data_IF_846256857174
#
_entry.id   IF_846256857174
#
_cell.length_a   1.000
_cell.length_b   1.000
_cell.length_c   1.000
_cell.angle_alpha   90.00
_cell.angle_beta   90.00
_cell.angle_gamma   90.00
#
_symmetry.space_group_name_H-M   'P 1'
#
loop_
_entity.id
_entity.type
_entity.pdbx_description
1 polymer ?
#
# COMPACT_ATOMS: atom_id res chain seq x y z
N UNK A 1 15.27 15.76 1.84
CA UNK A 1 14.12 15.16 2.08
C UNK A 1 13.85 13.40 1.59
N UNK A 2 12.96 12.98 2.40
CA UNK A 2 12.60 11.75 1.69
C UNK A 2 11.29 11.16 1.96
N UNK A 3 10.76 10.61 1.31
CA UNK A 3 9.27 9.73 1.66
C UNK A 3 9.32 7.95 1.70
N UNK A 4 8.16 8.00 2.92
CA UNK A 4 8.46 6.79 3.13
C UNK A 4 6.58 6.82 2.42
N UNK A 5 6.99 5.41 2.24
CA UNK A 5 5.61 4.47 2.12
C UNK A 5 5.13 4.33 3.02
N UNK A 6 4.00 4.27 3.03
CA UNK A 6 3.14 3.67 4.17
C UNK A 6 1.56 2.83 3.77
N UNK A 7 1.21 1.76 3.33
CA UNK A 7 0.31 0.79 2.83
C UNK A 7 -0.35 0.20 3.43
N UNK A 8 -1.81 0.30 3.68
CA UNK A 8 -3.04 -0.31 3.83
C UNK A 8 -3.66 -1.29 2.91
N UNK A 9 -4.07 -2.27 3.61
CA UNK A 9 -4.66 -3.27 3.14
C UNK A 9 -6.04 -3.60 3.55
N UNK A 10 -6.93 -3.62 3.03
CA UNK A 10 -8.35 -3.40 3.51
C UNK A 10 -9.55 -4.46 2.59
N UNK A 11 -10.40 -4.88 3.36
CA UNK A 11 -11.44 -5.52 2.70
C UNK A 11 -12.67 -4.90 2.75
N UNK A 12 -13.16 -4.38 2.11
CA UNK A 12 -14.70 -3.38 1.68
C UNK A 12 -16.09 -4.44 1.67
N UNK A 13 -15.95 -5.62 2.54
CA UNK A 13 -16.71 -6.40 2.55
C UNK A 13 -17.35 -5.91 3.86
N UNK A 14 -18.88 -5.44 4.27
CA UNK A 14 -19.55 -5.92 5.49
C UNK A 14 -18.67 -5.15 6.54
N UNK A 15 -18.62 -3.65 6.53
CA UNK A 15 -18.06 -2.69 7.35
C UNK A 15 -16.72 -3.23 7.65
N UNK A 16 -16.43 -3.56 6.28
CA UNK A 16 -14.76 -3.55 6.08
C UNK A 16 -13.46 -2.61 7.27
N UNK A 17 -12.79 -3.40 7.30
CA UNK A 17 -11.61 -3.50 7.85
C UNK A 17 -10.08 -3.09 6.97
N UNK A 18 -8.86 -2.66 8.07
CA UNK A 18 -7.81 -2.57 7.33
C UNK A 18 -7.23 -3.46 7.93
N UNK A 19 -6.31 -4.15 7.94
CA UNK A 19 -4.79 -4.56 8.13
C UNK A 19 -4.14 -3.31 8.45
N UNK A 20 -2.97 -3.61 10.02
CA UNK A 20 -2.24 -2.68 10.15
C UNK A 20 -1.13 -2.01 9.20
N UNK A 21 -0.91 -0.70 9.40
CA UNK A 21 0.19 -0.43 7.55
C UNK A 21 1.16 -0.89 7.98
N UNK A 22 1.32 -1.46 6.48
CA UNK A 22 3.11 -1.74 6.62
C UNK A 22 3.86 -0.60 5.95
N UNK A 23 4.80 -0.27 6.60
CA UNK A 23 5.87 1.02 6.50
C UNK A 23 7.05 0.34 5.49
N UNK A 24 7.18 0.73 4.12
CA UNK A 24 8.45 0.43 3.68
C UNK A 24 9.61 0.85 3.69
N UNK A 25 10.99 -0.61 3.86
CA UNK A 25 12.11 0.15 4.49
C UNK A 25 13.01 1.25 3.33
N UNK A 26 11.92 0.95 2.20
CA UNK A 26 12.75 2.00 1.06
C UNK A 26 12.19 3.17 1.08
N UNK A 27 13.32 4.40 1.21
CA UNK A 27 12.63 5.59 1.31
C UNK A 27 12.78 6.50 -0.43
N UNK A 28 12.59 6.78 -0.74
CA UNK A 28 12.23 7.56 -2.24
C UNK A 28 12.17 9.27 -2.23
N UNK A 29 12.55 9.55 -3.14
CA UNK A 29 13.44 10.88 -3.95
C UNK A 29 12.13 11.86 -3.71
N UNK A 30 11.29 11.40 -4.71
CA UNK A 30 9.90 12.46 -4.93
C UNK A 30 8.44 11.45 -4.78
N UNK A 31 7.61 12.31 -4.49
CA UNK A 31 6.63 11.85 -4.19
C UNK A 31 5.95 10.86 -5.46
N UNK A 32 6.70 11.51 -6.48
CA UNK A 32 6.08 10.68 -7.89
C UNK A 32 6.38 9.08 -7.61
N UNK A 33 8.05 9.02 -7.28
CA UNK A 33 8.70 7.55 -7.18
C UNK A 33 7.94 6.80 -6.38
N UNK A 34 7.43 7.60 -5.09
CA UNK A 34 6.77 6.56 -3.93
C UNK A 34 5.32 6.58 -4.54
N UNK A 35 4.60 7.02 -5.29
CA UNK A 35 3.50 7.38 -5.90
C UNK A 35 3.05 6.03 -6.77
N UNK A 36 4.27 5.76 -7.42
CA UNK A 36 4.36 4.79 -8.22
C UNK A 36 5.06 3.47 -7.41
N UNK A 37 5.66 3.00 -7.13
CA UNK A 37 6.19 2.28 -5.87
C UNK A 37 4.89 2.07 -5.23
N UNK A 38 4.04 2.66 -4.44
CA UNK A 38 2.76 2.09 -3.96
C UNK A 38 1.60 1.32 -4.90
N UNK A 39 1.76 1.76 -5.81
CA UNK A 39 0.72 1.23 -7.21
C UNK A 39 1.27 -0.09 -7.18
N UNK A 40 2.72 -0.18 -7.94
CA UNK A 40 3.49 -1.47 -7.91
C UNK A 40 2.88 -2.62 -6.76
N UNK A 41 3.62 -2.03 -5.70
CA UNK A 41 3.44 -3.20 -4.16
C UNK A 41 1.60 -3.41 -4.12
N UNK A 42 0.76 -2.54 -4.34
CA UNK A 42 -0.45 -2.69 -4.42
C UNK A 42 -1.00 -4.21 -5.18
N UNK A 43 -0.29 -4.12 -7.02
CA UNK A 43 -0.72 -4.76 -7.48
C UNK A 43 -0.07 -6.19 -7.13
N UNK A 44 1.51 -6.27 -6.59
CA UNK A 44 1.85 -7.17 -6.49
C UNK A 44 1.23 -8.05 -5.31
N UNK A 45 0.71 -7.06 -4.34
CA UNK A 45 -0.18 -7.80 -2.99
C UNK A 45 -1.11 -8.39 -3.37
N UNK A 46 -2.19 -7.88 -4.17
CA UNK A 46 -3.02 -8.61 -4.74
C UNK A 46 -3.16 -9.78 -5.82
N UNK A 47 -2.09 -9.63 -6.25
CA UNK A 47 -1.87 -10.98 -7.06
C UNK A 47 -1.06 -12.20 -6.33
N UNK A 48 -0.51 -11.88 -5.13
CA UNK A 48 0.00 -12.66 -4.52
C UNK A 48 -1.20 -13.28 -3.31
N UNK A 49 -2.21 -12.84 -3.33
CA UNK A 49 -3.70 -13.42 -2.66
C UNK A 49 -4.16 -13.97 -3.05
N UNK A 50 -4.19 -13.71 -4.73
CA UNK A 50 -5.08 -14.27 -5.85
C UNK A 50 -6.16 -13.97 -5.73
N UNK A 51 -6.72 -14.42 -7.12
CA UNK A 51 -7.99 -13.62 -7.57
C UNK A 51 -9.57 -14.09 -6.80
N UNK A 52 -9.25 -15.71 -5.74
CA UNK A 52 -10.52 -15.96 -5.34
C UNK A 52 -10.47 -15.27 -4.12
N UNK A 53 -9.26 -14.69 -3.11
CA UNK A 53 -9.29 -13.96 -2.35
C UNK A 53 -9.85 -12.47 -2.30
N UNK A 54 -9.37 -11.65 -3.46
CA UNK A 54 -9.14 -10.64 -3.93
C UNK A 54 -10.67 -10.61 -4.02
N UNK A 55 -11.18 -11.11 -4.96
CA UNK A 55 -13.12 -11.09 -4.89
C UNK A 55 -13.91 -11.38 -3.65
N UNK A 56 -13.26 -12.56 -2.77
CA UNK A 56 -14.05 -13.31 -2.18
C UNK A 56 -14.33 -11.95 -1.07
N UNK A 57 -12.96 -11.00 -0.55
CA UNK A 57 -13.21 -10.24 0.65
C UNK A 57 -13.51 -8.67 0.15
N UNK A 58 -13.58 -8.63 -1.54
CA UNK A 58 -13.12 -7.39 -2.02
C UNK A 58 -12.35 -6.47 -1.81
N UNK A 59 -10.73 -7.00 -1.48
CA UNK A 59 -9.69 -6.33 -1.15
C UNK A 59 -9.00 -5.09 -2.06
N UNK A 60 -8.70 -4.12 -1.29
CA UNK A 60 -8.33 -2.85 -1.96
C UNK A 60 -7.23 -2.55 -0.93
N UNK A 61 -6.68 -1.40 -1.71
CA UNK A 61 -5.00 -1.13 -1.02
C UNK A 61 -5.68 0.48 -0.71
N UNK A 62 -4.75 0.87 0.11
CA UNK A 62 -4.37 2.38 0.31
C UNK A 62 -3.63 3.08 0.83
N UNK A 63 -2.90 4.22 0.33
CA UNK A 63 -1.37 4.12 1.00
C UNK A 63 -1.09 6.07 1.07
N UNK A 64 -0.35 6.36 1.46
CA UNK A 64 0.46 7.40 1.53
C UNK A 64 1.58 7.61 1.38
N UNK A 65 2.27 8.88 1.12
CA UNK A 65 3.81 8.90 1.13
C UNK A 65 4.02 10.03 1.90
N UNK A 66 4.63 9.49 3.09
CA UNK A 66 5.09 10.52 3.95
C UNK A 66 6.35 11.20 4.09
N UNK A 67 6.28 12.63 3.82
CA UNK A 67 8.10 13.54 3.82
C UNK A 67 8.32 12.82 5.12
N UNK A 68 9.75 12.68 5.26
CA UNK A 68 10.44 12.73 6.58
C UNK A 68 12.08 13.60 6.32
N UNK A 69 12.07 13.59 7.39
CA UNK A 69 13.28 14.33 7.32
C UNK A 69 14.73 13.54 7.19
N UNK A 70 14.56 12.58 7.37
CA UNK A 70 15.62 11.57 6.99
C UNK A 70 15.93 11.59 5.39
N UNK A 71 17.06 11.93 5.81
CA UNK A 71 18.10 11.90 4.32
C UNK A 71 18.92 10.67 4.29
#
# INVERSE_FOLDING_TARGET
>A
MKYVLILWVCSFVNNNGCLPPIESPKLYNTWYECSIAAHKESVALLQKMGYADVNRYQVGTKYTCKLTDTS
#
